data_IF_241535481921
#
_entry.id   IF_241535481921
#
_cell.length_a   1.000
_cell.length_b   1.000
_cell.length_c   1.000
_cell.angle_alpha   90.00
_cell.angle_beta   90.00
_cell.angle_gamma   90.00
#
_symmetry.space_group_name_H-M   'P 1'
#
loop_
_entity.id
_entity.type
_entity.pdbx_description
1 polymer ?
#
# COMPACT_ATOMS: atom_id res chain seq x y z
N UNK A 1 -17.24 27.14 -13.24
CA UNK A 1 -17.47 25.74 -14.07
C UNK A 1 -17.06 24.67 -13.60
N UNK A 2 -17.87 23.69 -13.58
CA UNK A 2 -17.56 22.33 -12.42
C UNK A 2 -16.62 21.66 -12.17
N UNK A 3 -16.32 21.13 -11.47
CA UNK A 3 -15.80 20.17 -10.89
C UNK A 3 -14.94 18.94 -11.64
N UNK A 4 -13.73 18.59 -11.11
CA UNK A 4 -13.04 17.35 -10.91
C UNK A 4 -11.57 17.48 -10.41
N UNK A 5 -11.99 17.14 -9.14
CA UNK A 5 -11.01 17.23 -7.97
C UNK A 5 -10.79 14.90 -8.82
N UNK A 6 -10.20 14.99 -9.68
CA UNK A 6 -10.02 13.71 -10.83
C UNK A 6 -8.88 13.25 -9.49
N UNK A 7 -8.88 12.43 -8.84
CA UNK A 7 -8.56 11.28 -8.23
C UNK A 7 -7.27 10.08 -9.24
N UNK A 8 -6.92 11.03 -9.88
CA UNK A 8 -6.40 10.24 -10.82
C UNK A 8 -5.88 8.90 -10.29
N UNK A 9 -5.86 7.76 -11.00
CA UNK A 9 -5.85 6.23 -10.05
C UNK A 9 -4.35 6.05 -10.48
N UNK A 10 -3.45 6.05 -9.23
CA UNK A 10 -2.60 5.70 -9.01
C UNK A 10 -1.81 4.40 -10.13
N UNK A 11 -1.94 5.11 -11.34
CA UNK A 11 -1.37 3.41 -12.68
C UNK A 11 0.12 3.53 -11.91
N UNK A 12 0.92 4.25 -11.25
CA UNK A 12 2.18 3.76 -10.82
C UNK A 12 2.55 4.34 -9.51
N UNK A 13 3.48 3.51 -8.92
CA UNK A 13 3.75 3.51 -7.64
C UNK A 13 5.56 3.57 -8.18
N UNK A 14 5.99 4.95 -8.14
CA UNK A 14 7.53 5.00 -8.37
C UNK A 14 7.82 6.38 -7.71
N UNK A 15 8.91 6.27 -7.51
CA UNK A 15 9.55 7.62 -6.33
C UNK A 15 8.81 9.11 -6.77
N UNK A 16 8.45 9.36 -8.16
CA UNK A 16 7.61 10.62 -8.51
C UNK A 16 6.27 10.20 -7.40
N UNK A 17 5.56 9.35 -7.43
CA UNK A 17 4.48 9.42 -6.89
C UNK A 17 4.42 8.83 -5.83
N UNK A 18 5.42 8.27 -5.58
CA UNK A 18 5.22 7.36 -4.27
C UNK A 18 4.73 8.01 -2.81
N UNK A 19 5.14 9.41 -2.35
CA UNK A 19 5.00 10.42 -1.47
C UNK A 19 3.00 10.85 -1.69
N UNK A 20 2.47 11.10 -2.88
CA UNK A 20 1.33 11.25 -3.42
C UNK A 20 0.39 10.09 -3.25
N UNK A 21 0.95 8.81 -3.74
CA UNK A 21 0.28 7.41 -3.07
C UNK A 21 0.11 7.35 -1.50
N UNK A 22 1.01 7.68 -0.86
CA UNK A 22 1.64 7.85 0.80
C UNK A 22 0.50 8.58 1.30
N UNK A 23 0.41 9.80 0.40
CA UNK A 23 -0.56 10.71 1.50
C UNK A 23 -1.82 10.11 1.15
N UNK A 24 -2.57 9.82 0.37
CA UNK A 24 -3.71 8.72 -0.28
C UNK A 24 -3.87 8.24 0.75
N UNK A 25 -3.09 7.01 0.67
CA UNK A 25 -3.67 6.07 1.83
C UNK A 25 -3.27 5.94 2.73
N UNK A 26 -2.84 7.23 3.26
CA UNK A 26 -3.34 7.18 4.95
C UNK A 26 -4.48 8.33 5.02
N UNK A 27 -4.46 8.93 4.24
CA UNK A 27 -6.06 9.87 4.33
C UNK A 27 -7.03 8.51 4.09
N UNK A 28 -7.02 7.86 3.31
CA UNK A 28 -7.90 7.05 3.34
C UNK A 28 -8.07 5.89 4.71
N UNK A 29 -6.94 5.59 4.98
CA UNK A 29 -6.57 4.72 6.38
C UNK A 29 -7.58 5.52 7.42
N UNK A 30 -7.24 7.14 7.09
CA UNK A 30 -7.87 7.68 8.17
C UNK A 30 -9.41 8.02 8.26
N UNK A 31 -9.62 7.66 7.12
CA UNK A 31 -11.27 7.29 6.48
C UNK A 31 -11.91 6.27 6.63
N UNK A 32 -10.73 5.14 7.12
CA UNK A 32 -11.92 3.93 7.38
C UNK A 32 -11.29 3.07 6.27
N UNK A 33 -10.97 2.70 5.45
CA UNK A 33 -10.79 2.41 4.25
C UNK A 33 -9.30 1.21 4.55
N UNK A 34 -9.14 -0.41 4.36
CA UNK A 34 -8.54 -0.83 5.22
C UNK A 34 -7.80 -1.97 3.48
N UNK A 35 -9.03 -1.66 2.50
CA UNK A 35 -8.21 -2.41 1.25
C UNK A 35 -7.98 -1.70 0.01
N UNK A 36 -6.84 -2.23 -0.11
CA UNK A 36 -6.37 -0.98 -1.54
C UNK A 36 -6.05 -1.61 -2.79
N UNK A 37 -6.94 -1.39 -3.77
CA UNK A 37 -6.76 -2.56 -5.08
C UNK A 37 -5.51 -1.35 -5.89
N UNK A 38 -4.62 -2.26 -6.44
CA UNK A 38 -3.53 -2.38 -7.07
C UNK A 38 -4.17 -2.90 -8.22
N UNK A 39 -4.82 -3.26 -8.65
CA UNK A 39 -5.26 -3.79 -10.27
C UNK A 39 -4.74 -2.67 -11.09
N UNK A 40 -5.09 -1.62 -10.85
CA UNK A 40 -4.60 -0.18 -12.10
C UNK A 40 -2.96 0.14 -11.98
N UNK A 41 -2.35 -0.56 -11.24
CA UNK A 41 -1.02 -0.63 -11.14
C UNK A 41 -0.32 -1.51 -12.11
N UNK A 42 0.17 -0.07 -13.25
CA UNK A 42 1.34 -0.94 -14.31
C UNK A 42 2.48 -0.79 -14.15
N UNK A 43 3.01 0.37 -13.34
CA UNK A 43 4.32 0.21 -13.08
C UNK A 43 4.98 0.24 -11.46
N UNK A 44 5.70 -0.15 -11.29
CA UNK A 44 5.84 -0.07 -9.65
C UNK A 44 7.70 0.16 -9.26
N UNK A 45 8.28 0.08 -8.58
CA UNK A 45 10.01 0.33 -8.39
C UNK A 45 9.78 -0.01 -7.26
N UNK A 46 11.17 0.00 -6.66
CA UNK A 46 11.35 -0.41 -5.24
C UNK A 46 11.12 0.89 -4.12
N UNK A 47 10.51 1.99 -4.71
CA UNK A 47 9.93 2.99 -3.89
C UNK A 47 8.44 2.94 -3.73
N UNK A 48 8.11 2.25 -4.60
CA UNK A 48 6.52 1.61 -4.36
C UNK A 48 6.25 0.72 -2.82
N UNK A 49 7.62 -0.29 -2.89
CA UNK A 49 7.05 -0.98 -1.77
C UNK A 49 7.42 -0.73 -0.38
N UNK A 50 8.25 0.68 -0.40
CA UNK A 50 8.39 1.51 0.64
C UNK A 50 7.17 1.84 1.53
N UNK A 51 6.52 2.61 0.19
CA UNK A 51 5.13 3.46 0.28
C UNK A 51 4.13 2.04 0.83
N UNK A 52 4.42 0.93 0.34
CA UNK A 52 3.31 0.21 0.76
C UNK A 52 3.29 -0.23 2.47
N UNK A 53 4.74 -0.53 2.79
CA UNK A 53 5.39 -1.26 4.25
C UNK A 53 4.66 0.24 5.21
N UNK A 54 5.11 1.54 4.90
CA UNK A 54 4.75 2.95 5.22
C UNK A 54 3.27 2.86 5.64
N UNK A 55 2.32 2.51 4.73
CA UNK A 55 1.15 2.54 5.00
C UNK A 55 0.48 1.72 5.96
N UNK A 56 1.54 0.42 5.63
CA UNK A 56 0.89 -1.22 6.41
C UNK A 56 1.74 -0.58 8.04
N UNK A 57 2.57 -0.40 8.02
CA UNK A 57 3.12 0.25 9.36
C UNK A 57 2.26 1.11 10.26
N UNK A 58 1.52 2.58 9.80
CA UNK A 58 0.82 3.18 10.07
C UNK A 58 -0.23 2.72 10.41
N UNK A 59 -0.65 1.49 9.72
CA UNK A 59 -2.59 0.73 9.85
C UNK A 59 -1.96 0.38 11.27
N UNK A 60 -1.01 -0.59 11.17
CA UNK A 60 -0.58 -1.61 12.69
C UNK A 60 -0.77 -0.54 13.69
N UNK A 61 -0.18 0.53 13.61
CA UNK A 61 -0.11 1.33 14.57
C UNK A 61 -1.29 2.01 14.94
N UNK A 62 -2.23 2.18 13.77
CA UNK A 62 -3.31 2.51 14.36
C UNK A 62 -4.28 1.36 14.78
N UNK A 63 -4.27 0.14 14.88
CA UNK A 63 -4.39 -1.15 14.83
C UNK A 63 -5.56 -1.65 13.96
N UNK A 64 -4.79 -1.14 12.74
CA UNK A 64 -6.20 -1.29 11.59
C UNK A 64 -5.17 -2.55 10.69
N UNK A 65 -5.63 -3.21 9.99
CA UNK A 65 -5.43 -4.30 8.78
C UNK A 65 -5.02 -3.47 7.38
N UNK A 66 -4.44 -3.41 6.80
CA UNK A 66 -4.74 -3.39 5.67
C UNK A 66 -4.40 -4.53 4.44
N UNK A 67 -5.22 -4.92 3.58
CA UNK A 67 -5.14 -5.65 2.57
C UNK A 67 -5.36 -4.73 1.45
N UNK A 68 -3.89 -5.50 0.84
CA UNK A 68 -3.90 -5.35 -0.75
C UNK A 68 -4.56 -6.38 -1.95
N UNK A 69 -5.46 -5.66 -2.59
CA UNK A 69 -5.94 -5.98 -3.80
C UNK A 69 -5.10 -6.66 -4.93
N UNK A 70 -5.55 -7.47 -5.79
CA UNK A 70 -4.56 -7.35 -7.53
C UNK A 70 -3.17 -6.90 -7.17
N UNK A 71 -2.34 -7.21 -6.76
CA UNK A 71 -0.85 -7.20 -6.70
C UNK A 71 -0.31 -7.73 -7.60
N UNK A 72 0.24 -6.58 -9.00
CA UNK A 72 0.77 -7.23 -10.06
C UNK A 72 2.26 -7.79 -9.97
N UNK A 73 2.44 -8.97 -10.41
CA UNK A 73 3.52 -9.65 -10.29
C UNK A 73 4.78 -9.29 -10.11
N UNK A 74 5.09 -8.16 -11.30
CA UNK A 74 6.19 -7.31 -10.83
C UNK A 74 6.30 -6.66 -9.71
N UNK A 75 5.23 -6.29 -8.64
CA UNK A 75 5.52 -5.96 -7.32
C UNK A 75 5.58 -7.03 -6.23
N UNK A 76 5.13 -8.24 -6.62
CA UNK A 76 5.08 -9.49 -5.98
C UNK A 76 6.52 -10.12 -6.26
N UNK A 77 6.77 -9.82 -7.30
CA UNK A 77 8.59 -10.24 -7.60
C UNK A 77 9.77 -9.60 -6.51
N UNK A 78 8.81 -8.42 -6.69
CA UNK A 78 10.11 -7.35 -5.80
C UNK A 78 9.68 -7.58 -3.63
N UNK A 79 9.07 -7.91 -3.55
CA UNK A 79 7.89 -7.63 -2.48
C UNK A 79 8.93 -9.32 -1.81
N UNK A 80 8.88 -10.58 -2.54
CA UNK A 80 9.89 -11.38 -2.67
C UNK A 80 11.43 -11.59 -2.48
N UNK A 81 11.93 -10.75 -2.65
CA UNK A 81 13.17 -10.34 -3.12
C UNK A 81 13.37 -9.51 -2.26
N UNK A 82 13.06 -8.67 -2.06
CA UNK A 82 12.83 -7.94 -0.52
C UNK A 82 12.80 -8.61 0.98
N UNK A 83 11.96 -9.63 0.60
CA UNK A 83 11.42 -10.69 2.05
C UNK A 83 10.40 -9.95 2.86
N UNK A 84 9.48 -9.32 2.18
CA UNK A 84 8.51 -8.29 3.10
C UNK A 84 7.25 -8.99 2.54
N UNK A 85 7.28 -9.96 1.71
CA UNK A 85 5.86 -10.69 1.28
C UNK A 85 5.34 -10.86 2.70
N UNK A 86 5.81 -11.56 3.64
CA UNK A 86 5.24 -11.86 4.87
C UNK A 86 4.43 -10.91 5.76
N UNK A 87 5.54 -9.96 5.29
CA UNK A 87 4.99 -8.63 6.90
C UNK A 87 4.03 -8.09 5.91
N UNK A 88 2.98 -8.13 4.61
CA UNK A 88 2.03 -8.06 3.75
C UNK A 88 1.02 -8.99 4.45
N UNK A 89 1.51 -9.98 4.30
CA UNK A 89 0.42 -11.32 4.67
C UNK A 89 0.41 -11.65 6.43
N UNK A 90 0.91 -10.54 6.91
CA UNK A 90 0.87 -10.75 8.94
C UNK A 90 -0.67 -10.05 9.06
N UNK A 91 -1.44 -11.26 9.15
CA UNK A 91 -2.42 -11.20 10.18
C UNK A 91 -1.82 -11.04 11.85
N UNK A 92 -3.09 -9.97 12.33
CA UNK A 92 -2.70 -9.88 14.19
C UNK A 92 -2.31 -11.04 14.83
N UNK A 93 -1.45 -11.68 14.47
CA UNK A 93 -1.39 -13.17 14.93
C UNK A 93 0.14 -13.43 15.68
N UNK A 94 0.90 -12.09 15.00
CA UNK A 94 2.33 -11.85 15.56
C UNK A 94 2.07 -11.39 17.35
N UNK A 95 1.19 -11.55 18.16
CA UNK A 95 1.25 -11.16 19.51
C UNK A 95 0.91 -12.00 20.56
N UNK A 96 1.66 -13.31 20.10
CA UNK A 96 1.79 -14.39 20.98
C UNK A 96 3.67 -14.42 21.40
N UNK A 97 3.55 -13.62 22.40
CA UNK A 97 4.87 -13.58 23.08
C UNK A 97 5.22 -15.07 23.51
N UNK A 98 6.52 -15.30 23.52
CA UNK A 98 7.26 -16.06 24.18
C UNK A 98 8.95 -15.51 24.52
#
# INVERSE_FOLDING_TARGET
MTESTSSAPLESLTFATARAALERGLAALRAGQTVFDLASLKSSDSSGVAVLLELQRQARKSGVTLSFLNLPVSLQSLLTLYGVDTLLAASPADLQHH
#
